data_IF_949382014902
#
_entry.id   IF_949382014902
#
_cell.length_a   1.000
_cell.length_b   1.000
_cell.length_c   1.000
_cell.angle_alpha   90.00
_cell.angle_beta   90.00
_cell.angle_gamma   90.00
#
_symmetry.space_group_name_H-M   'P 1'
#
loop_
_entity.id
_entity.type
_entity.pdbx_description
1 polymer ?
#
# COMPACT_ATOMS: atom_id res chain seq x y z
N UNK A 1 56.03 32.25 53.77
CA UNK A 1 56.53 31.50 52.51
C UNK A 1 56.50 30.25 52.90
N UNK A 2 57.64 29.51 53.68
CA UNK A 2 58.50 28.15 54.22
C UNK A 2 57.06 27.68 54.21
N UNK A 3 56.26 28.01 56.10
CA UNK A 3 55.30 27.05 56.38
C UNK A 3 54.17 26.62 55.10
N UNK A 4 54.23 27.86 54.17
CA UNK A 4 53.24 27.06 53.50
C UNK A 4 53.59 26.02 52.37
N UNK A 5 54.47 25.56 52.03
CA UNK A 5 54.96 25.11 50.88
C UNK A 5 55.42 23.86 51.79
N UNK A 6 55.86 23.96 53.17
CA UNK A 6 56.11 22.72 53.69
C UNK A 6 54.49 21.81 54.27
N UNK A 7 53.21 22.67 53.98
CA UNK A 7 52.03 21.98 53.93
C UNK A 7 51.13 21.38 53.13
N UNK A 8 51.81 22.03 51.70
CA UNK A 8 51.21 21.82 50.71
C UNK A 8 52.19 20.35 50.10
N UNK A 9 53.63 20.30 50.55
CA UNK A 9 54.21 18.89 50.71
C UNK A 9 53.62 18.00 51.04
N UNK A 10 53.47 18.57 52.52
CA UNK A 10 52.53 17.09 53.45
C UNK A 10 51.25 16.88 52.91
N UNK A 11 50.60 17.74 52.43
CA UNK A 11 49.35 17.39 51.94
C UNK A 11 49.11 16.74 50.34
N UNK A 12 50.30 16.86 49.81
CA UNK A 12 50.90 16.35 47.92
C UNK A 12 51.51 14.95 48.77
N UNK A 13 51.94 14.68 50.25
CA UNK A 13 52.45 13.44 50.23
C UNK A 13 51.39 11.90 50.01
N UNK A 14 49.76 12.82 51.06
CA UNK A 14 48.68 12.13 51.40
C UNK A 14 48.29 11.60 49.70
N UNK A 15 48.51 9.95 49.34
CA UNK A 15 47.91 9.53 48.21
C UNK A 15 46.30 9.31 48.46
N UNK A 16 45.89 9.11 49.84
CA UNK A 16 44.53 8.94 49.88
C UNK A 16 43.70 10.33 49.50
N UNK A 17 44.02 11.40 50.14
CA UNK A 17 43.59 12.80 50.20
C UNK A 17 43.61 13.13 48.55
N UNK A 18 44.71 13.19 47.58
CA UNK A 18 44.64 13.34 46.45
C UNK A 18 43.66 12.55 45.82
N UNK A 19 43.50 11.12 45.95
CA UNK A 19 42.68 9.89 45.29
C UNK A 19 40.94 10.91 45.56
N UNK A 20 40.88 11.27 46.99
CA UNK A 20 39.14 11.82 47.27
C UNK A 20 39.33 13.05 46.23
N UNK A 21 40.05 14.18 46.54
CA UNK A 21 39.65 15.13 45.75
C UNK A 21 39.97 14.97 44.64
N UNK A 22 40.49 13.91 43.33
CA UNK A 22 40.61 13.82 42.01
C UNK A 22 38.76 13.32 41.76
N UNK A 23 38.43 12.28 42.63
CA UNK A 23 37.23 11.65 42.92
C UNK A 23 36.55 12.61 43.12
N UNK A 24 36.47 13.62 43.91
CA UNK A 24 35.21 14.93 44.43
C UNK A 24 35.15 15.99 43.01
N UNK A 25 36.37 15.89 42.22
CA UNK A 25 36.08 16.70 40.82
C UNK A 25 35.57 16.01 40.30
N UNK A 26 35.73 14.75 39.66
CA UNK A 26 34.98 14.07 38.99
C UNK A 26 33.55 13.57 39.23
N UNK A 27 33.20 13.43 40.11
CA UNK A 27 31.53 13.66 41.27
C UNK A 27 31.06 14.82 40.69
N UNK A 28 31.86 16.20 40.89
CA UNK A 28 31.27 17.43 40.33
C UNK A 28 30.74 18.07 39.43
N UNK A 29 32.69 17.39 38.32
CA UNK A 29 31.64 17.14 36.67
C UNK A 29 30.61 16.46 36.50
N UNK A 30 30.64 15.24 36.94
CA UNK A 30 29.16 14.06 36.55
C UNK A 30 27.57 15.04 36.88
N UNK A 31 27.83 15.30 38.30
CA UNK A 31 26.63 16.73 38.92
C UNK A 31 26.16 17.34 37.70
N UNK A 32 27.27 18.41 37.22
CA UNK A 32 27.15 19.22 36.46
C UNK A 32 27.10 18.55 34.80
N UNK A 33 27.50 17.41 34.63
CA UNK A 33 26.71 17.26 32.86
C UNK A 33 25.26 16.55 33.55
N UNK A 34 25.09 15.98 34.37
CA UNK A 34 23.43 15.55 34.53
C UNK A 34 22.43 16.44 34.98
N UNK A 35 23.17 17.65 35.32
CA UNK A 35 22.25 18.61 35.83
C UNK A 35 21.82 19.46 33.77
N UNK A 36 23.24 19.59 33.51
CA UNK A 36 22.84 19.70 32.32
C UNK A 36 22.08 19.00 31.05
N UNK A 37 22.45 17.82 31.50
CA UNK A 37 21.56 17.06 30.55
C UNK A 37 19.34 16.71 31.06
N UNK A 38 19.71 16.53 32.41
CA UNK A 38 18.61 16.81 32.41
C UNK A 38 17.40 17.64 32.77
N UNK A 39 18.02 18.81 33.45
CA UNK A 39 16.92 19.86 33.81
C UNK A 39 17.24 21.31 32.91
N UNK A 40 19.04 21.58 32.17
CA UNK A 40 19.23 22.60 30.59
C UNK A 40 18.08 22.20 29.47
N UNK A 41 18.74 20.78 29.37
CA UNK A 41 18.51 20.14 28.03
C UNK A 41 17.12 18.56 28.52
N UNK A 42 16.62 18.54 29.02
CA UNK A 42 15.86 17.29 29.52
C UNK A 42 14.48 17.31 28.54
N UNK A 43 13.73 18.39 28.52
CA UNK A 43 12.71 18.59 27.20
C UNK A 43 13.01 18.99 26.27
N UNK A 44 14.46 19.09 25.69
CA UNK A 44 15.00 18.63 24.34
C UNK A 44 15.63 17.27 23.75
N UNK A 45 15.60 16.72 25.03
CA UNK A 45 16.22 15.36 24.88
C UNK A 45 15.10 14.17 24.91
N UNK A 46 13.63 14.65 25.67
CA UNK A 46 12.61 14.02 26.02
C UNK A 46 11.62 14.34 24.83
N UNK A 47 11.78 15.54 24.02
CA UNK A 47 11.24 15.32 22.54
C UNK A 47 11.75 14.75 21.48
N UNK A 48 13.34 14.64 21.68
CA UNK A 48 14.04 13.67 20.47
C UNK A 48 13.82 11.85 20.70
N UNK A 49 13.66 11.71 22.17
CA UNK A 49 13.48 10.32 22.49
C UNK A 49 11.71 10.11 22.13
N UNK A 50 10.89 10.96 22.38
CA UNK A 50 9.25 10.67 21.95
C UNK A 50 9.55 10.46 20.34
N UNK A 51 9.83 11.74 19.88
CA UNK A 51 10.50 11.90 18.25
C UNK A 51 10.43 10.35 17.59
N UNK A 52 11.60 9.78 18.36
CA UNK A 52 12.39 8.17 18.09
C UNK A 52 10.73 7.30 18.16
N UNK A 53 10.51 6.87 19.13
CA UNK A 53 9.27 6.34 19.62
C UNK A 53 8.00 6.27 18.85
N UNK A 54 7.68 7.89 18.45
CA UNK A 54 6.39 7.71 17.65
C UNK A 54 6.25 7.86 16.30
N UNK A 55 5.61 6.69 15.60
CA UNK A 55 5.94 6.31 14.40
C UNK A 55 4.58 7.18 13.56
N UNK A 56 4.67 7.68 12.55
CA UNK A 56 3.63 8.23 11.86
C UNK A 56 2.89 7.12 10.64
N UNK A 57 1.52 6.82 10.95
CA UNK A 57 0.90 6.13 10.06
C UNK A 57 -0.27 6.82 9.48
N UNK A 58 -0.54 6.62 8.01
CA UNK A 58 -1.49 7.51 7.31
C UNK A 58 -2.49 6.39 7.51
N UNK A 59 -3.56 6.55 8.26
CA UNK A 59 -5.21 6.17 8.27
C UNK A 59 -6.42 6.87 7.14
N UNK A 60 -5.82 5.72 6.12
CA UNK A 60 -6.88 6.37 4.37
C UNK A 60 -8.07 6.37 5.07
N UNK A 61 -8.57 7.88 4.12
CA UNK A 61 -10.03 8.34 4.65
C UNK A 61 -10.77 7.33 3.67
N UNK A 62 -12.19 7.07 4.03
CA UNK A 62 -13.26 6.69 2.95
C UNK A 62 -13.40 7.91 2.01
N UNK A 63 -13.66 7.12 0.33
CA UNK A 63 -13.92 7.95 -0.33
C UNK A 63 -15.41 8.35 -0.18
N UNK A 64 -15.81 9.02 -0.95
CA UNK A 64 -17.28 9.18 -1.13
C UNK A 64 -18.27 8.12 -2.22
N UNK A 65 -19.39 8.10 -1.84
CA UNK A 65 -20.27 7.33 -2.07
C UNK A 65 -20.75 7.68 -3.48
N UNK A 66 -21.04 6.84 -4.48
CA UNK A 66 -21.33 7.50 -5.28
C UNK A 66 -22.97 6.66 -5.77
N UNK A 67 -24.39 7.65 -5.86
CA UNK A 67 -25.94 7.09 -5.63
C UNK A 67 -26.01 7.40 -6.83
N UNK A 68 -27.24 6.56 -7.67
CA UNK A 68 -28.57 7.50 -8.51
C UNK A 68 -29.13 8.15 -8.19
N UNK A 69 -30.38 9.06 -8.81
CA UNK A 69 -31.03 9.80 -8.61
C UNK A 69 -31.62 9.82 -7.53
N UNK A 70 -32.29 8.03 -7.10
CA UNK A 70 -33.04 7.55 -6.06
C UNK A 70 -32.37 7.46 -4.92
N UNK A 71 -30.94 7.51 -4.64
CA UNK A 71 -30.03 7.21 -3.35
C UNK A 71 -29.68 5.54 -3.49
N UNK A 72 -29.75 4.75 -4.60
CA UNK A 72 -29.33 3.41 -4.89
C UNK A 72 -27.77 3.47 -5.09
N UNK A 73 -27.23 2.84 -4.09
CA UNK A 73 -25.21 2.69 -3.88
C UNK A 73 -24.97 2.25 -5.28
N UNK A 74 -24.17 2.90 -6.06
CA UNK A 74 -23.41 2.72 -7.74
C UNK A 74 -22.17 1.81 -7.44
N UNK A 75 -21.15 3.47 -6.45
CA UNK A 75 -19.76 2.90 -5.78
C UNK A 75 -19.87 3.03 -4.28
N UNK A 76 -19.52 2.31 -3.25
CA UNK A 76 -18.93 2.74 -2.11
C UNK A 76 -17.44 1.94 -1.68
N UNK A 77 -17.31 1.76 -0.34
CA UNK A 77 -16.16 1.36 0.36
C UNK A 77 -16.66 -0.14 0.82
N UNK A 78 -16.02 -0.85 0.91
CA UNK A 78 -15.83 -2.04 2.12
C UNK A 78 -14.54 -2.12 2.33
N UNK A 79 -14.48 -2.63 3.68
CA UNK A 79 -13.46 -3.00 4.74
C UNK A 79 -12.43 -3.77 4.04
N UNK A 80 -11.55 -3.39 4.07
CA UNK A 80 -10.14 -4.37 3.99
C UNK A 80 -8.94 -4.55 4.54
N UNK A 81 -8.41 -5.17 4.40
CA UNK A 81 -7.15 -5.40 5.30
C UNK A 81 -5.89 -5.57 4.63
N UNK A 82 -5.12 -4.63 4.95
CA UNK A 82 -3.35 -4.62 4.35
C UNK A 82 -2.36 -5.49 5.13
N UNK A 83 -1.44 -6.14 4.79
CA UNK A 83 -0.45 -6.57 5.89
C UNK A 83 0.92 -5.47 5.35
N UNK A 84 1.29 -4.44 6.48
CA UNK A 84 2.42 -3.81 5.73
C UNK A 84 3.44 -4.67 6.80
N UNK A 85 5.14 -4.44 6.73
CA UNK A 85 5.96 -4.79 7.57
C UNK A 85 6.85 -3.57 7.69
N UNK A 86 7.61 -3.23 8.90
CA UNK A 86 8.47 -2.16 9.26
C UNK A 86 10.00 -3.00 9.46
N UNK A 87 10.36 -2.53 9.63
CA UNK A 87 11.98 -2.55 10.06
C UNK A 87 12.15 -2.34 11.35
N UNK A 88 12.53 -3.54 11.65
CA UNK A 88 12.24 -3.65 13.64
C UNK A 88 14.27 -3.74 13.77
N UNK A 89 14.11 -3.47 15.12
CA UNK A 89 15.83 -3.57 15.61
C UNK A 89 15.93 -5.26 16.38
N UNK A 90 15.81 -6.52 15.28
CA UNK A 90 15.90 -8.11 15.91
C UNK A 90 17.29 -7.98 14.28
N UNK A 91 17.25 -9.48 15.04
CA UNK A 91 18.42 -9.81 14.23
C UNK A 91 17.97 -9.94 12.70
N UNK A 92 18.58 -10.12 11.62
CA UNK A 92 18.01 -10.82 10.57
C UNK A 92 17.31 -12.09 10.24
N UNK A 93 18.19 -12.90 10.82
CA UNK A 93 17.31 -14.23 11.58
C UNK A 93 15.86 -14.01 11.79
N UNK A 94 15.78 -13.57 12.93
CA UNK A 94 14.33 -13.11 13.95
C UNK A 94 13.53 -12.79 12.48
N UNK A 95 14.33 -11.68 11.56
CA UNK A 95 12.80 -11.19 10.84
C UNK A 95 12.97 -12.28 9.81
N UNK A 96 13.52 -12.73 9.10
CA UNK A 96 13.28 -13.79 7.94
C UNK A 96 12.64 -15.24 8.37
N UNK A 97 12.62 -15.36 9.79
CA UNK A 97 11.72 -16.74 10.61
C UNK A 97 10.37 -15.82 10.32
N UNK A 98 10.13 -14.42 10.73
CA UNK A 98 9.04 -13.84 10.71
C UNK A 98 8.28 -13.49 9.51
N UNK A 99 9.02 -13.59 8.63
CA UNK A 99 8.75 -13.35 7.09
C UNK A 99 7.93 -14.69 6.80
N UNK A 100 9.17 -15.82 6.90
CA UNK A 100 8.31 -17.02 6.60
C UNK A 100 7.30 -17.69 7.25
N UNK A 101 6.93 -17.55 8.25
CA UNK A 101 5.71 -17.65 9.26
C UNK A 101 4.31 -16.91 8.63
N UNK A 102 4.69 -15.31 8.17
CA UNK A 102 3.61 -14.49 7.54
C UNK A 102 3.08 -15.67 6.31
N UNK A 103 3.97 -15.89 5.83
CA UNK A 103 4.06 -16.38 4.01
C UNK A 103 3.39 -17.57 4.05
N UNK A 104 3.62 -18.30 5.30
CA UNK A 104 2.95 -19.49 5.14
C UNK A 104 1.42 -19.29 5.98
N UNK A 105 1.32 -18.39 6.54
CA UNK A 105 -0.06 -17.82 7.19
C UNK A 105 -1.57 -17.30 5.93
N UNK A 106 -0.57 -16.46 5.47
CA UNK A 106 -1.01 -15.72 3.82
C UNK A 106 -2.00 -17.15 2.93
N UNK A 107 -0.38 -17.68 2.71
CA UNK A 107 -0.41 -18.91 2.16
C UNK A 107 -1.74 -20.00 1.65
N UNK A 108 -1.43 -20.22 3.65
CA UNK A 108 -2.88 -21.67 4.29
C UNK A 108 -3.94 -20.82 4.07
N UNK A 109 -4.51 -19.66 4.05
CA UNK A 109 -5.83 -18.66 3.87
C UNK A 109 -6.37 -18.72 2.42
N UNK A 110 -4.98 -18.84 1.18
CA UNK A 110 -5.69 -18.11 0.01
C UNK A 110 -4.93 -16.88 0.22
N UNK A 111 -4.59 -16.36 0.54
CA UNK A 111 -3.87 -14.76 0.13
C UNK A 111 -2.90 -14.72 -0.32
N UNK A 112 -2.78 -13.57 -0.86
CA UNK A 112 -1.66 -13.48 -2.14
C UNK A 112 -0.69 -12.56 -1.44
N UNK A 113 0.74 -12.65 -1.62
CA UNK A 113 1.92 -11.75 -1.40
C UNK A 113 1.63 -10.75 -2.78
N UNK A 114 1.97 -9.50 -2.25
CA UNK A 114 1.92 -8.36 -3.34
C UNK A 114 3.65 -7.97 -3.30
N UNK A 115 3.57 -7.90 -4.47
CA UNK A 115 5.05 -7.38 -5.09
C UNK A 115 5.16 -6.59 -6.45
N UNK A 116 5.84 -6.06 -7.04
CA UNK A 116 6.38 -6.10 -8.12
C UNK A 116 7.61 -5.99 -8.76
N UNK A 117 7.91 -7.02 -8.04
CA UNK A 117 9.23 -8.08 -8.77
C UNK A 117 8.57 -8.42 -9.74
N UNK A 118 9.97 -8.82 -11.14
CA UNK A 118 9.61 -9.00 -12.70
C UNK A 118 9.33 -10.57 -12.59
N UNK A 119 8.32 -11.45 -11.54
CA UNK A 119 8.35 -12.48 -11.52
C UNK A 119 7.12 -13.14 -11.94
N UNK A 120 7.10 -14.34 -12.66
CA UNK A 120 5.41 -14.58 -13.26
C UNK A 120 4.60 -15.50 -11.80
N UNK A 121 2.89 -15.78 -12.13
CA UNK A 121 2.10 -16.03 -11.40
C UNK A 121 2.68 -17.55 -10.48
N UNK A 122 3.65 -18.38 -11.90
CA UNK A 122 3.92 -19.63 -11.01
C UNK A 122 5.47 -18.99 -10.31
N UNK A 123 5.98 -18.60 -10.35
CA UNK A 123 7.24 -18.10 -9.30
C UNK A 123 8.32 -19.07 -10.09
N UNK A 124 8.29 -18.86 -11.87
CA UNK A 124 9.77 -20.22 -12.26
C UNK A 124 9.90 -18.80 -13.31
N UNK A 125 9.60 -17.88 -13.56
CA UNK A 125 10.49 -16.86 -15.23
C UNK A 125 10.53 -15.82 -14.46
N UNK A 126 10.70 -14.90 -15.28
CA UNK A 126 10.77 -13.17 -15.16
C UNK A 126 9.44 -13.12 -16.11
N UNK A 127 8.91 -11.83 -15.86
CA UNK A 127 7.45 -11.84 -16.53
C UNK A 127 7.82 -10.17 -17.26
N UNK A 128 9.30 -9.72 -17.56
CA UNK A 128 9.54 -8.23 -18.62
C UNK A 128 8.56 -8.02 -19.98
N UNK A 129 8.10 -7.54 -20.35
CA UNK A 129 7.32 -7.18 -21.39
C UNK A 129 8.02 -6.76 -22.37
N UNK A 130 9.68 -6.58 -22.50
CA UNK A 130 11.08 -6.54 -23.60
C UNK A 130 12.03 -6.99 -23.03
N UNK A 131 12.92 -7.04 -23.14
CA UNK A 131 14.65 -7.67 -23.27
C UNK A 131 15.32 -6.12 -22.81
N UNK A 132 14.74 -5.36 -23.19
CA UNK A 132 15.47 -3.60 -22.75
C UNK A 132 15.08 -3.77 -21.49
N UNK A 133 13.42 -3.95 -20.80
CA UNK A 133 13.04 -3.89 -19.81
C UNK A 133 14.02 -4.56 -18.55
N UNK A 134 14.04 -5.60 -19.02
CA UNK A 134 14.73 -6.61 -18.42
C UNK A 134 16.29 -6.37 -18.11
N UNK A 135 17.09 -5.62 -18.93
CA UNK A 135 18.08 -5.66 -18.84
C UNK A 135 18.27 -4.22 -17.99
N UNK A 136 17.57 -3.39 -18.21
CA UNK A 136 17.60 -1.72 -17.32
C UNK A 136 17.51 -2.49 -15.82
N UNK A 137 16.12 -2.96 -15.79
CA UNK A 137 16.21 -3.43 -14.20
C UNK A 137 17.28 -4.62 -13.92
N UNK A 138 18.15 -5.24 -14.39
CA UNK A 138 18.92 -6.10 -13.93
C UNK A 138 20.42 -5.22 -13.56
N UNK A 139 20.45 -3.99 -14.29
CA UNK A 139 21.70 -2.97 -14.66
C UNK A 139 21.20 -2.18 -12.98
N UNK A 140 19.83 -1.70 -12.48
CA UNK A 140 19.55 -1.16 -11.40
C UNK A 140 19.91 -1.93 -10.70
N UNK A 141 19.55 -2.73 -10.34
CA UNK A 141 20.03 -4.66 -9.09
C UNK A 141 21.09 -5.03 -8.82
N UNK A 142 22.35 -4.52 -9.77
CA UNK A 142 23.61 -4.37 -10.44
C UNK A 142 23.61 -6.45 -10.57
N UNK A 143 22.85 -6.55 -11.02
CA UNK A 143 22.93 -7.78 -12.05
C UNK A 143 23.80 -7.99 -13.06
N UNK A 144 24.43 -9.30 -13.57
CA UNK A 144 24.51 -9.59 -14.76
C UNK A 144 23.41 -9.06 -15.80
N UNK A 145 23.99 -8.27 -17.23
CA UNK A 145 22.77 -8.29 -17.60
C UNK A 145 22.56 -10.02 -18.73
N UNK A 146 23.26 -10.50 -18.82
CA UNK A 146 22.86 -12.00 -18.86
C UNK A 146 22.28 -12.91 -18.01
N UNK A 147 22.51 -12.75 -16.61
CA UNK A 147 22.02 -13.70 -15.93
C UNK A 147 20.55 -14.02 -16.00
N UNK A 148 20.67 -15.15 -15.89
CA UNK A 148 19.51 -16.10 -16.20
C UNK A 148 18.65 -15.71 -14.52
N UNK A 149 17.05 -16.65 -14.61
CA UNK A 149 16.10 -16.65 -13.66
C UNK A 149 16.87 -17.07 -12.37
N UNK A 150 17.14 -18.60 -12.60
CA UNK A 150 17.97 -19.07 -11.44
C UNK A 150 18.99 -18.32 -11.08
N UNK A 151 19.63 -17.84 -11.59
CA UNK A 151 21.25 -17.03 -11.09
C UNK A 151 20.75 -15.83 -10.44
N UNK A 152 19.67 -15.25 -10.98
CA UNK A 152 19.30 -13.62 -10.42
C UNK A 152 18.56 -14.33 -8.68
N UNK A 153 17.62 -15.53 -9.00
CA UNK A 153 17.50 -16.04 -7.85
C UNK A 153 18.37 -15.58 -6.53
N UNK A 154 19.37 -16.91 -6.85
CA UNK A 154 20.01 -17.04 -5.94
C UNK A 154 21.20 -16.41 -5.59
N UNK A 155 21.19 -15.30 -6.85
CA UNK A 155 22.17 -14.20 -5.86
C UNK A 155 21.34 -13.15 -4.97
N UNK A 156 19.54 -12.97 -4.94
CA UNK A 156 19.10 -12.64 -3.98
C UNK A 156 18.68 -13.49 -2.68
N UNK A 157 19.20 -15.00 -2.57
CA UNK A 157 18.78 -15.46 -1.48
C UNK A 157 20.34 -15.59 -1.06
N UNK A 158 21.55 -15.08 -1.54
CA UNK A 158 22.85 -15.35 -1.12
C UNK A 158 22.64 -13.80 -0.24
N UNK A 159 22.12 -12.60 -0.88
CA UNK A 159 22.23 -11.08 -0.57
C UNK A 159 21.32 -10.69 0.79
N UNK A 160 20.30 -11.82 0.97
CA UNK A 160 19.09 -11.46 1.87
C UNK A 160 19.28 -12.91 3.23
N UNK A 161 20.19 -13.61 3.11
CA UNK A 161 20.45 -14.98 3.97
C UNK A 161 19.25 -15.80 4.06
N UNK A 162 18.81 -16.20 2.73
CA UNK A 162 17.44 -16.69 2.61
C UNK A 162 17.89 -18.20 2.79
N UNK A 163 19.05 -19.04 2.91
CA UNK A 163 19.07 -20.56 1.98
C UNK A 163 18.42 -21.32 3.42
N UNK A 164 18.44 -20.70 4.73
CA UNK A 164 18.14 -22.12 5.37
C UNK A 164 16.49 -21.85 6.02
N UNK A 165 15.86 -20.76 5.53
CA UNK A 165 14.54 -19.98 5.97
C UNK A 165 13.14 -20.75 5.20
N UNK A 166 13.58 -21.37 3.80
CA UNK A 166 12.12 -21.40 2.84
C UNK A 166 12.88 -23.18 2.83
N UNK A 167 11.32 -23.74 2.76
CA UNK A 167 11.64 -25.85 2.39
C UNK A 167 11.79 -25.61 0.71
N UNK A 168 11.11 -24.74 0.42
CA UNK A 168 10.58 -24.44 -1.17
C UNK A 168 11.21 -23.22 -1.95
N UNK A 169 11.79 -23.81 -2.93
CA UNK A 169 12.19 -22.56 -4.04
C UNK A 169 11.13 -21.46 -3.75
N UNK A 170 9.92 -21.57 -3.97
CA UNK A 170 8.94 -20.62 -4.09
C UNK A 170 8.56 -19.53 -3.24
N UNK A 171 8.87 -20.28 -2.05
CA UNK A 171 8.75 -19.98 -0.41
C UNK A 171 9.93 -18.48 -0.41
N UNK A 172 10.92 -19.26 -0.75
CA UNK A 172 12.54 -18.39 -1.12
C UNK A 172 12.13 -17.39 -1.98
N UNK A 173 11.53 -17.12 -2.88
CA UNK A 173 11.15 -16.01 -3.80
C UNK A 173 9.88 -15.45 -3.47
N UNK A 174 8.89 -15.51 -2.56
CA UNK A 174 8.55 -14.95 -1.98
C UNK A 174 8.69 -13.60 -0.81
N UNK A 175 9.75 -14.75 0.07
CA UNK A 175 10.49 -13.77 0.67
C UNK A 175 11.47 -12.71 0.09
N UNK A 176 12.01 -13.10 -1.36
CA UNK A 176 12.88 -11.76 -2.17
C UNK A 176 11.65 -10.69 -2.36
N UNK A 177 10.37 -11.40 -2.84
CA UNK A 177 9.72 -10.32 -3.34
C UNK A 177 9.28 -9.37 -1.82
N UNK A 178 9.41 -9.56 -0.86
CA UNK A 178 8.88 -9.17 0.48
C UNK A 178 9.96 -8.14 0.38
N UNK A 179 11.22 -8.44 0.66
CA UNK A 179 12.54 -7.84 0.78
C UNK A 179 13.16 -6.83 -0.57
N UNK A 180 12.79 -7.08 -1.74
CA UNK A 180 12.41 -6.62 -2.77
C UNK A 180 11.39 -5.17 -2.54
N UNK A 181 10.37 -5.33 -2.42
CA UNK A 181 9.28 -4.19 -1.89
C UNK A 181 10.12 -3.39 -0.63
N UNK A 182 10.33 -4.20 0.29
CA UNK A 182 11.20 -2.97 1.09
C UNK A 182 12.21 -1.89 0.74
N UNK A 183 13.40 -2.57 -0.04
CA UNK A 183 14.24 -1.80 -0.62
C UNK A 183 13.81 -0.73 -1.59
N UNK A 184 13.09 -0.99 -2.61
CA UNK A 184 12.64 -0.16 -3.16
C UNK A 184 11.68 0.81 -2.62
N UNK A 185 10.77 0.61 -1.37
CA UNK A 185 10.35 1.78 -1.20
C UNK A 185 10.73 2.60 0.41
N UNK A 186 12.04 2.28 0.43
CA UNK A 186 12.88 2.87 1.66
C UNK A 186 12.52 2.38 3.12
N UNK A 187 12.10 0.70 3.14
CA UNK A 187 11.76 0.59 4.12
C UNK A 187 12.49 0.75 5.55
N UNK A 188 12.10 1.17 6.63
CA UNK A 188 12.46 1.75 7.52
C UNK A 188 11.48 1.28 9.28
N UNK A 189 11.66 1.83 10.05
CA UNK A 189 11.75 2.01 11.58
C UNK A 189 9.88 2.70 10.95
N UNK A 190 10.18 3.35 10.35
CA UNK A 190 9.12 4.22 9.94
C UNK A 190 8.10 4.57 8.63
N UNK A 191 8.76 3.60 7.59
CA UNK A 191 8.25 3.61 6.38
C UNK A 191 8.38 1.78 6.70
N UNK A 192 6.91 1.61 6.14
CA UNK A 192 6.67 0.37 5.92
C UNK A 192 7.27 -0.64 4.24
N UNK A 193 6.90 -1.77 4.45
CA UNK A 193 6.45 -2.61 2.97
C UNK A 193 5.32 -2.65 2.82
N UNK A 194 4.74 -2.73 1.81
CA UNK A 194 3.47 -3.67 1.91
C UNK A 194 3.71 -4.98 1.48
N UNK A 195 3.25 -5.59 2.16
CA UNK A 195 3.14 -7.45 2.02
C UNK A 195 2.12 -8.08 1.42
N UNK A 196 1.04 -7.67 1.34
CA UNK A 196 -0.14 -8.29 1.39
C UNK A 196 -1.36 -7.23 0.98
N UNK A 197 -2.22 -6.96 0.15
CA UNK A 197 -3.34 -6.23 0.18
C UNK A 197 -5.08 -7.59 0.47
N UNK A 198 -6.22 -6.95 1.00
CA UNK A 198 -7.19 -7.38 0.88
C UNK A 198 -7.14 -8.79 1.86
N UNK A 199 -6.39 -9.02 3.02
CA UNK A 199 -6.05 -10.45 3.38
C UNK A 199 -7.57 -11.23 4.19
N UNK A 200 -7.66 -12.06 3.94
CA UNK A 200 -8.77 -12.96 5.11
C UNK A 200 -9.09 -12.47 6.45
N UNK A 201 -10.25 -12.24 6.83
CA UNK A 201 -10.46 -12.17 7.99
C UNK A 201 -9.35 -13.45 9.12
N UNK A 202 -9.22 -15.03 8.47
CA UNK A 202 -8.72 -15.73 9.16
C UNK A 202 -7.45 -15.16 9.11
N UNK A 203 -6.79 -15.11 8.12
CA UNK A 203 -4.93 -14.28 7.74
C UNK A 203 -4.89 -13.02 8.93
N UNK A 204 -5.95 -12.18 9.30
CA UNK A 204 -5.90 -11.69 10.37
C UNK A 204 -6.14 -12.16 11.56
N UNK A 205 -6.87 -12.87 11.79
CA UNK A 205 -6.68 -13.24 13.16
C UNK A 205 -5.27 -14.21 14.20
N UNK A 206 -4.94 -15.01 12.39
CA UNK A 206 -3.81 -15.57 12.66
C UNK A 206 -2.31 -14.77 13.18
N UNK A 207 -2.74 -13.54 12.51
CA UNK A 207 -1.43 -12.79 12.75
C UNK A 207 -1.39 -12.00 13.89
N UNK A 208 -2.84 -11.73 14.14
CA UNK A 208 -2.73 -11.03 15.48
C UNK A 208 -2.63 -12.02 16.52
N UNK A 209 -2.78 -13.27 16.31
CA UNK A 209 -2.57 -13.79 17.50
C UNK A 209 -0.99 -14.59 17.61
N UNK A 210 -0.53 -14.31 16.94
CA UNK A 210 0.91 -14.95 16.41
C UNK A 210 1.89 -13.53 16.43
N UNK A 211 1.08 -12.70 16.68
CA UNK A 211 1.98 -10.39 16.90
C UNK A 211 3.26 -10.62 17.62
N UNK A 212 3.43 -11.44 18.74
CA UNK A 212 4.55 -11.21 19.15
C UNK A 212 5.84 -12.27 18.87
N UNK A 213 5.71 -13.16 17.49
CA UNK A 213 6.10 -14.13 17.06
C UNK A 213 6.55 -13.40 15.10
N UNK A 214 5.69 -12.39 15.38
CA UNK A 214 5.67 -11.94 13.95
C UNK A 214 6.23 -10.12 13.60
N UNK A 215 7.30 -10.31 13.80
CA UNK A 215 8.18 -8.80 14.19
C UNK A 215 8.63 -7.74 13.08
N UNK A 216 7.54 -7.15 13.69
CA UNK A 216 7.44 -5.93 12.34
C UNK A 216 6.21 -5.72 11.77
N UNK A 217 5.70 -6.88 11.94
CA UNK A 217 4.18 -7.03 10.98
C UNK A 217 2.93 -6.15 11.49
N UNK A 218 2.09 -5.57 10.61
CA UNK A 218 1.21 -5.08 11.18
C UNK A 218 0.27 -5.24 10.01
N UNK A 219 -1.14 -5.12 10.76
CA UNK A 219 -2.40 -5.09 9.74
C UNK A 219 -2.70 -4.31 10.49
N UNK A 220 -3.29 -3.52 8.88
CA UNK A 220 -3.83 -2.21 8.85
C UNK A 220 -4.94 -2.03 7.91
N UNK A 221 -5.75 -1.39 8.57
CA UNK A 221 -7.61 -1.29 7.75
C UNK A 221 -7.69 -0.29 6.72
N UNK A 222 -8.06 -0.50 5.88
CA UNK A 222 -8.11 0.50 4.39
C UNK A 222 -9.60 0.14 3.57
N UNK A 223 -10.40 1.24 3.56
CA UNK A 223 -11.30 1.48 3.10
C UNK A 223 -11.33 1.29 1.43
N UNK A 224 -11.44 -0.27 1.02
CA UNK A 224 -11.16 -0.44 -0.58
C UNK A 224 -12.76 -0.09 -1.09
N UNK A 225 -12.37 0.55 -2.49
CA UNK A 225 -13.14 1.04 -3.61
C UNK A 225 -14.35 -0.43 -4.31
N UNK A 226 -15.48 -0.26 -3.89
CA UNK A 226 -16.17 -1.81 -4.02
C UNK A 226 -17.48 -0.86 -4.81
N UNK A 227 -17.53 -1.62 -6.08
CA UNK A 227 -18.97 -1.28 -6.98
C UNK A 227 -19.62 -2.45 -7.01
N UNK A 228 -20.64 -1.96 -6.93
CA UNK A 228 -22.05 -3.25 -6.01
C UNK A 228 -22.38 -4.23 -7.42
N UNK A 229 -22.78 -3.32 -8.49
CA UNK A 229 -22.70 -4.04 -9.58
C UNK A 229 -21.47 -3.82 -10.55
N UNK A 230 -20.53 -4.60 -10.84
CA UNK A 230 -19.18 -4.06 -11.36
C UNK A 230 -19.45 -3.76 -12.85
N UNK A 231 -20.27 -4.18 -13.73
CA UNK A 231 -20.32 -3.68 -15.15
C UNK A 231 -21.56 -3.07 -15.44
N UNK A 232 -22.10 -2.33 -13.98
CA UNK A 232 -23.66 -1.48 -14.44
C UNK A 232 -22.81 0.25 -14.76
N UNK A 233 -22.97 0.76 -15.60
CA UNK A 233 -22.65 2.08 -15.75
C UNK A 233 -21.15 2.16 -15.98
N UNK A 234 -20.34 1.22 -16.12
CA UNK A 234 -19.04 1.24 -15.90
C UNK A 234 -18.34 2.26 -16.68
N UNK A 235 -18.59 2.55 -18.12
CA UNK A 235 -18.45 4.41 -18.74
C UNK A 235 -18.76 5.37 -18.28
N UNK A 236 -19.55 5.73 -17.51
CA UNK A 236 -19.78 6.64 -16.43
C UNK A 236 -19.36 6.83 -15.52
N UNK A 237 -19.61 5.91 -14.24
CA UNK A 237 -18.83 5.67 -13.18
C UNK A 237 -17.34 5.59 -13.04
N UNK A 238 -16.98 5.22 -14.35
CA UNK A 238 -15.22 4.72 -13.99
C UNK A 238 -14.50 3.99 -13.01
N UNK A 239 -13.36 3.95 -13.15
CA UNK A 239 -12.51 3.24 -11.82
C UNK A 239 -11.78 4.51 -11.22
N UNK A 240 -11.38 3.82 -10.14
CA UNK A 240 -10.19 3.87 -9.77
C UNK A 240 -8.93 3.20 -9.28
N UNK A 241 -7.64 3.30 -9.34
CA UNK A 241 -6.62 2.46 -9.34
C UNK A 241 -5.40 3.51 -9.01
N UNK A 242 -4.30 2.81 -8.00
CA UNK A 242 -3.36 3.28 -7.72
C UNK A 242 -2.51 4.53 -8.88
N UNK A 243 -2.15 5.33 -8.27
CA UNK A 243 -1.69 6.48 -8.98
C UNK A 243 -0.19 6.16 -9.64
N UNK A 244 -0.15 6.96 -10.84
CA UNK A 244 0.89 6.21 -11.41
C UNK A 244 2.56 7.16 -11.27
N UNK A 245 3.78 7.14 -11.08
CA UNK A 245 4.72 8.31 -11.21
C UNK A 245 4.11 9.44 -11.96
N UNK A 246 3.64 9.79 -13.07
CA UNK A 246 3.72 10.41 -13.57
C UNK A 246 2.21 11.53 -12.80
N UNK A 247 1.59 10.97 -12.75
CA UNK A 247 0.32 11.75 -11.84
C UNK A 247 0.97 12.48 -10.64
N UNK A 248 1.76 11.35 -9.93
CA UNK A 248 2.23 11.45 -8.37
C UNK A 248 3.24 13.07 -8.65
N UNK A 249 3.92 13.12 -9.81
CA UNK A 249 5.00 13.99 -9.52
C UNK A 249 4.17 15.53 -9.58
N UNK A 250 3.20 15.49 -10.16
CA UNK A 250 2.13 16.45 -10.45
C UNK A 250 1.15 16.57 -9.43
N UNK A 251 0.45 16.02 -8.46
CA UNK A 251 -0.04 15.94 -7.71
C UNK A 251 0.37 15.63 -6.17
N UNK A 252 1.88 15.63 -5.68
CA UNK A 252 2.17 15.17 -4.63
C UNK A 252 2.07 16.35 -3.36
N UNK A 253 1.69 18.07 -4.12
CA UNK A 253 1.60 18.97 -2.97
C UNK A 253 0.17 18.83 -2.56
N UNK A 254 -0.81 18.05 -3.25
CA UNK A 254 -2.59 17.95 -3.15
C UNK A 254 -2.32 16.55 -2.20
N UNK A 255 -1.59 16.11 -1.51
CA UNK A 255 -1.80 15.58 -0.40
C UNK A 255 -1.46 13.72 -0.68
N UNK A 256 -1.21 13.33 -2.03
CA UNK A 256 -0.98 12.31 -2.73
C UNK A 256 0.14 11.84 -2.26
N UNK A 257 0.16 10.34 -2.18
CA UNK A 257 1.37 9.73 -1.93
C UNK A 257 1.62 8.55 -3.10
N UNK A 258 2.53 7.62 -3.26
CA UNK A 258 2.75 7.11 -4.34
C UNK A 258 1.83 5.92 -4.32
N UNK A 259 1.60 5.00 -3.05
CA UNK A 259 0.47 4.36 -3.10
C UNK A 259 -1.12 4.68 -3.05
N UNK A 260 -1.01 6.01 -3.21
CA UNK A 260 -2.42 6.46 -3.06
C UNK A 260 -2.97 6.15 -4.23
N UNK A 261 -4.54 5.57 -3.90
CA UNK A 261 -5.79 5.41 -5.25
C UNK A 261 -6.32 7.31 -5.69
N UNK A 262 -6.32 6.92 -6.89
CA UNK A 262 -6.91 8.06 -7.56
C UNK A 262 -8.21 7.29 -8.98
N UNK A 263 -9.03 8.00 -8.76
CA UNK A 263 -9.74 8.30 -9.63
C UNK A 263 -9.35 8.13 -11.95
N UNK A 264 -9.80 7.20 -12.21
CA UNK A 264 -8.52 7.10 -13.93
C UNK A 264 -9.91 7.62 -14.99
N UNK A 265 -11.02 7.61 -14.77
CA UNK A 265 -12.48 7.58 -15.79
C UNK A 265 -13.31 7.84 -15.16
N UNK A 266 -14.42 8.61 -15.71
CA UNK A 266 -15.91 9.03 -15.78
C UNK A 266 -15.92 9.75 -14.36
N UNK A 267 -17.35 9.54 -13.50
CA UNK A 267 -17.02 10.38 -12.60
C UNK A 267 -16.43 10.60 -11.23
N UNK A 268 -15.89 8.89 -11.19
CA UNK A 268 -14.40 8.93 -10.05
C UNK A 268 -13.42 10.04 -10.35
N UNK A 269 -12.69 9.86 -11.91
CA UNK A 269 -12.02 10.96 -12.27
C UNK A 269 -12.25 12.62 -11.85
N UNK A 270 -13.94 12.65 -12.70
CA UNK A 270 -14.28 14.20 -12.89
C UNK A 270 -14.47 14.83 -11.53
N UNK A 271 -14.89 14.26 -10.91
CA UNK A 271 -15.23 14.15 -9.38
C UNK A 271 -14.56 13.67 -8.31
N UNK A 272 -13.03 13.59 -8.61
CA UNK A 272 -11.60 13.17 -7.37
C UNK A 272 -12.23 14.37 -6.70
N UNK A 273 -11.65 15.63 -6.96
CA UNK A 273 -11.65 16.43 -5.58
C UNK A 273 -12.50 16.42 -4.66
N UNK A 274 -13.71 16.21 -5.11
CA UNK A 274 -15.25 15.60 -3.66
C UNK A 274 -15.02 14.64 -3.37
N UNK A 275 -14.99 13.16 -4.34
CA UNK A 275 -14.97 11.82 -4.11
C UNK A 275 -13.48 11.90 -2.93
N UNK A 276 -12.51 11.94 -3.06
CA UNK A 276 -11.50 12.01 -2.36
C UNK A 276 -11.93 12.86 -0.96
N UNK A 277 -11.57 11.28 0.12
CA UNK A 277 -11.56 12.00 1.71
C UNK A 277 -10.19 12.93 1.95
N UNK A 278 -9.93 13.49 3.23
CA UNK A 278 -9.03 13.84 3.43
C UNK A 278 -8.11 12.65 4.56
N UNK A 279 -7.25 12.15 4.52
CA UNK A 279 -6.45 10.99 5.01
C UNK A 279 -6.11 12.12 6.65
N UNK A 280 -6.24 10.68 7.27
CA UNK A 280 -6.01 10.78 9.29
C UNK A 280 -4.63 10.75 9.28
N UNK A 281 -4.21 10.85 10.80
CA UNK A 281 -2.58 10.30 11.06
C UNK A 281 -3.25 9.57 12.56
N UNK A 282 -2.34 8.54 11.98
CA UNK A 282 -2.43 7.67 13.52
C UNK A 282 -0.84 7.83 13.92
N UNK A 283 -0.56 7.93 14.97
CA UNK A 283 0.89 8.02 16.20
C UNK A 283 0.83 6.46 16.78
N UNK A 284 1.73 5.85 16.44
CA UNK A 284 1.90 4.48 16.65
C UNK A 284 2.85 4.52 17.72
N UNK A 285 3.33 4.54 19.07
CA UNK A 285 4.58 3.95 20.05
C UNK A 285 4.88 2.99 20.09
N UNK A 286 6.49 2.80 19.74
CA UNK A 286 7.22 1.61 19.63
C UNK A 286 7.91 1.26 20.52
N UNK A 287 7.94 0.17 20.78
CA UNK A 287 9.07 -0.43 22.15
C UNK A 287 10.22 -0.27 21.11
N UNK A 288 11.27 -0.84 22.49
CA UNK A 288 12.98 -0.77 21.98
C UNK A 288 13.37 -1.85 20.67
N UNK A 289 12.21 -2.83 20.03
CA UNK A 289 12.53 -3.55 19.31
C UNK A 289 12.09 -3.50 17.41
N UNK A 290 11.08 -2.26 18.30
CA UNK A 290 10.44 -1.41 16.70
C UNK A 290 8.92 -2.17 16.81
N UNK A 291 8.31 -2.17 17.73
CA UNK A 291 7.21 -3.11 18.04
C UNK A 291 6.18 -1.87 18.34
N UNK A 292 4.90 -1.88 17.66
CA UNK A 292 3.76 -1.40 18.58
C UNK A 292 3.12 -1.74 19.24
N UNK A 293 2.76 -0.71 20.68
CA UNK A 293 3.01 -1.06 21.91
C UNK A 293 1.58 -0.22 22.17
N UNK A 294 1.29 0.96 21.40
CA UNK A 294 0.09 2.03 22.02
C UNK A 294 0.26 2.89 20.29
N UNK A 295 -1.28 2.92 20.31
CA UNK A 295 -1.60 3.75 18.52
C UNK A 295 -2.65 5.24 19.48
N UNK A 296 -2.72 6.18 19.35
CA UNK A 296 -3.15 7.18 19.57
C UNK A 296 -3.28 7.97 18.06
N UNK A 297 -5.04 8.43 17.71
CA UNK A 297 -5.19 8.96 16.60
C UNK A 297 -4.71 10.68 17.12
N UNK A 298 -4.06 10.92 16.03
CA UNK A 298 -3.28 12.43 15.78
C UNK A 298 -4.62 13.21 15.12
N UNK A 299 -4.81 12.88 14.06
CA UNK A 299 -5.71 13.44 12.95
C UNK A 299 -6.69 12.55 12.48
N UNK A 300 -8.33 12.59 12.89
CA UNK A 300 -9.28 11.90 12.38
C UNK A 300 -9.13 11.79 10.79
N UNK A 301 -9.33 10.52 10.23
CA UNK A 301 -9.85 10.75 8.59
C UNK A 301 -11.23 11.41 8.70
N UNK A 302 -11.20 12.17 7.40
CA UNK A 302 -12.40 13.04 6.94
C UNK A 302 -12.40 12.20 5.88
N UNK A 303 -13.68 11.48 5.78
CA UNK A 303 -14.53 10.87 4.20
C UNK A 303 -14.62 12.02 2.96
N UNK A 304 -14.65 10.99 1.97
CA UNK A 304 -15.27 12.60 0.63
C UNK A 304 -16.27 12.55 0.86
N UNK A 305 -16.80 13.64 -0.14
CA UNK A 305 -18.23 14.17 -0.24
C UNK A 305 -18.78 12.76 -0.96
N UNK A 306 -20.12 12.43 -0.76
CA UNK A 306 -21.07 11.61 -1.62
C UNK A 306 -21.59 12.48 -2.61
N UNK A 307 -21.75 11.58 -4.25
CA UNK A 307 -22.53 12.44 -5.14
C UNK A 307 -23.86 11.63 -5.58
N UNK A 308 -24.57 12.53 -6.12
CA UNK A 308 -25.76 11.87 -6.58
C UNK A 308 -25.84 12.39 -7.98
N UNK A 309 -25.87 10.80 -9.00
CA UNK A 309 -26.15 10.93 -10.86
C UNK A 309 -27.23 11.64 -10.32
N UNK A 310 -27.65 11.86 -11.86
CA UNK A 310 -29.10 12.31 -12.54
C UNK A 310 -29.69 10.80 -13.34
N UNK A 311 -28.75 9.73 -13.22
CA UNK A 311 -28.96 8.30 -13.59
C UNK A 311 -29.69 7.92 -12.76
N UNK A 312 -30.85 7.02 -13.36
CA UNK A 312 -31.96 6.43 -13.31
C UNK A 312 -31.31 4.72 -12.84
N UNK A 313 -31.34 4.37 -12.23
CA UNK A 313 -30.70 3.00 -12.18
C UNK A 313 -31.96 1.74 -12.82
N UNK A 314 -32.90 1.93 -12.60
CA UNK A 314 -33.70 1.19 -13.33
C UNK A 314 -33.75 1.37 -15.10
N UNK A 315 -34.23 2.78 -15.31
CA UNK A 315 -33.51 2.69 -16.60
C UNK A 315 -32.41 2.54 -17.33
N UNK A 316 -30.99 2.86 -16.64
CA UNK A 316 -29.43 2.32 -17.02
C UNK A 316 -30.03 0.82 -17.23
N UNK A 317 -30.33 0.54 -16.51
CA UNK A 317 -30.33 -1.53 -16.70
C UNK A 317 -31.17 -2.01 -17.63
N UNK A 318 -32.11 -1.25 -17.51
CA UNK A 318 -33.09 -1.51 -18.77
C UNK A 318 -32.78 -1.16 -19.86
N UNK A 319 -32.04 -0.27 -20.19
CA UNK A 319 -30.76 0.40 -21.37
C UNK A 319 -29.91 -0.90 -21.56
N UNK A 320 -29.04 -0.98 -20.74
CA UNK A 320 -27.84 -2.11 -20.64
C UNK A 320 -28.58 -3.68 -21.27
N UNK A 321 -29.52 -4.09 -20.47
CA UNK A 321 -29.80 -5.86 -20.57
C UNK A 321 -30.60 -5.38 -22.14
N UNK A 322 -31.25 -4.28 -22.60
CA UNK A 322 -31.91 -3.88 -23.68
C UNK A 322 -31.04 -4.10 -24.98
N UNK A 323 -29.67 -3.24 -25.23
CA UNK A 323 -28.78 -2.86 -25.82
C UNK A 323 -28.42 -4.50 -26.33
N UNK A 324 -27.65 -5.48 -24.77
CA UNK A 324 -27.07 -6.90 -25.17
C UNK A 324 -27.97 -7.82 -25.96
N UNK A 325 -29.44 -7.48 -25.61
CA UNK A 325 -30.66 -8.47 -26.05
C UNK A 325 -30.51 -8.39 -27.93
N UNK A 326 -30.35 -7.02 -28.06
CA UNK A 326 -30.75 -6.53 -29.71
C UNK A 326 -29.22 -6.90 -29.90
N UNK A 327 -28.53 -6.68 -29.54
CA UNK A 327 -26.88 -6.98 -30.38
C UNK A 327 -26.94 -8.40 -30.32
N UNK A 328 -26.91 -9.60 -29.62
CA UNK A 328 -27.19 -10.62 -29.86
C UNK A 328 -28.23 -10.90 -30.47
N UNK A 329 -29.76 -11.06 -30.71
CA UNK A 329 -30.81 -10.86 -31.44
C UNK A 329 -29.87 -10.85 -32.80
N UNK A 330 -29.26 -10.04 -33.24
CA UNK A 330 -28.87 -9.40 -35.27
C UNK A 330 -28.11 -10.77 -34.62
N UNK A 331 -27.14 -10.66 -33.62
CA UNK A 331 -25.75 -11.41 -34.02
C UNK A 331 -26.56 -12.86 -34.63
N UNK A 332 -27.44 -13.66 -33.97
CA UNK A 332 -27.86 -15.18 -33.88
C UNK A 332 -28.93 -14.92 -35.12
N UNK A 333 -29.32 -13.97 -35.47
CA UNK A 333 -30.48 -13.73 -36.50
C UNK A 333 -32.05 -13.81 -35.73
N UNK A 334 -32.41 -13.92 -34.40
CA UNK A 334 -33.31 -14.14 -33.70
C UNK A 334 -34.64 -13.01 -33.90
N UNK A 335 -34.30 -11.67 -33.71
CA UNK A 335 -34.39 -10.51 -33.72
C UNK A 335 -35.11 -10.10 -35.53
N UNK A 336 -34.02 -10.40 -36.47
CA UNK A 336 -34.58 -10.12 -37.95
C UNK A 336 -35.00 -11.22 -38.65
N UNK A 337 -34.71 -12.43 -37.77
CA UNK A 337 -34.56 -13.46 -39.16
C UNK A 337 -33.28 -13.94 -40.09
N UNK A 338 -32.59 -12.96 -39.70
CA UNK A 338 -31.33 -12.67 -40.43
C UNK A 338 -29.86 -12.65 -39.96
N UNK A 339 -29.02 -13.51 -39.86
CA UNK A 339 -27.61 -13.15 -38.52
C UNK A 339 -26.75 -11.79 -39.30
N UNK A 340 -26.82 -10.63 -38.49
CA UNK A 340 -26.08 -9.38 -38.94
C UNK A 340 -24.85 -10.19 -37.94
N UNK A 341 -23.42 -10.79 -38.33
CA UNK A 341 -22.06 -10.86 -37.46
C UNK A 341 -21.72 -9.74 -36.76
N UNK A 342 -21.72 -8.87 -37.46
CA UNK A 342 -21.08 -7.45 -37.56
C UNK A 342 -21.47 -6.76 -36.40
N UNK A 343 -22.80 -7.01 -35.68
CA UNK A 343 -23.40 -6.17 -35.10
C UNK A 343 -22.59 -6.41 -33.40
N UNK A 344 -21.72 -5.74 -33.04
CA UNK A 344 -20.86 -6.00 -32.28
C UNK A 344 -20.65 -4.84 -31.35
N UNK A 345 -21.49 -3.67 -31.52
CA UNK A 345 -21.36 -2.68 -30.61
C UNK A 345 -22.52 -1.21 -30.75
N UNK A 346 -22.37 -1.15 -29.70
CA UNK A 346 -23.86 -0.10 -29.88
C UNK A 346 -23.99 1.03 -28.56
N UNK A 347 -24.72 1.97 -28.64
CA UNK A 347 -24.70 3.26 -27.63
C UNK A 347 -26.68 3.48 -27.20
N UNK A 348 -26.76 3.68 -25.82
CA UNK A 348 -28.00 4.17 -25.69
C UNK A 348 -28.06 5.61 -25.01
N UNK A 349 -28.50 6.89 -25.06
CA UNK A 349 -28.84 7.67 -24.24
C UNK A 349 -29.72 8.17 -23.91
N UNK A 350 -30.03 8.31 -23.02
CA UNK A 350 -32.11 8.66 -23.01
C UNK A 350 -31.88 10.12 -21.94
N UNK A 351 -32.01 10.87 -22.74
CA UNK A 351 -32.54 12.48 -21.33
C UNK A 351 -33.57 12.79 -21.21
N UNK A 352 -33.90 13.04 -19.95
CA UNK A 352 -35.38 13.85 -19.82
C UNK A 352 -35.39 15.07 -20.75
N UNK A 353 -36.71 15.76 -21.15
CA UNK A 353 -36.35 16.90 -22.61
C UNK A 353 -36.30 18.31 -21.40
N UNK A 354 -37.52 18.24 -20.64
CA UNK A 354 -37.57 19.49 -19.95
C UNK A 354 -36.42 20.26 -19.04
N UNK A 355 -35.70 18.85 -17.93
CA UNK A 355 -34.70 19.15 -17.61
C UNK A 355 -33.16 19.10 -17.97
N UNK A 356 -33.29 18.24 -19.28
CA UNK A 356 -31.80 18.14 -19.99
C UNK A 356 -31.17 17.08 -19.08
N UNK A 357 -31.32 16.21 -18.04
CA UNK A 357 -30.88 15.39 -17.30
C UNK A 357 -30.40 14.15 -18.28
N UNK A 358 -29.52 13.48 -18.29
CA UNK A 358 -29.37 12.76 -18.55
C UNK A 358 -29.46 11.55 -17.44
N UNK A 359 -30.88 10.50 -17.82
CA UNK A 359 -31.06 9.48 -16.41
C UNK A 359 -30.62 7.94 -17.28
N UNK A 360 -30.34 7.70 -18.37
CA UNK A 360 -29.20 6.98 -18.36
C UNK A 360 -28.18 6.51 -20.03
N UNK A 361 -27.41 5.75 -19.69
CA UNK A 361 -25.84 6.38 -20.62
C UNK A 361 -25.29 4.87 -21.19
N UNK A 362 -25.76 4.08 -22.03
CA UNK A 362 -25.37 2.75 -21.85
C UNK A 362 -24.63 2.24 -22.69
N UNK A 363 -23.31 1.64 -22.98
CA UNK A 363 -22.32 1.27 -24.23
C UNK A 363 -22.34 -0.26 -23.52
N UNK A 364 -21.87 -0.89 -25.20
CA UNK A 364 -21.86 -2.75 -25.25
C UNK A 364 -20.65 -2.92 -26.56
N UNK A 365 -19.57 -2.67 -26.31
CA UNK A 365 -19.39 -3.74 -24.96
C UNK A 365 -18.67 -3.32 -23.53
N UNK A 366 -18.70 -3.74 -22.22
CA UNK A 366 -18.57 -3.04 -21.04
C UNK A 366 -17.81 -4.20 -20.64
N UNK A 367 -16.99 -3.35 -19.17
CA UNK A 367 -15.66 -4.38 -18.72
C UNK A 367 -15.86 -4.50 -17.38
N UNK A 368 -15.95 -4.86 -16.16
CA UNK A 368 -15.96 -5.21 -14.95
C UNK A 368 -15.01 -4.13 -13.97
N UNK A 369 -15.54 -3.12 -13.41
CA UNK A 369 -15.04 -1.84 -13.00
C UNK A 369 -14.02 -2.75 -11.55
N UNK A 370 -14.77 -3.53 -10.63
CA UNK A 370 -14.13 -4.13 -9.28
C UNK A 370 -12.62 -4.47 -10.17
N UNK A 371 -12.36 -5.39 -11.27
CA UNK A 371 -11.19 -5.90 -12.08
C UNK A 371 -9.98 -4.73 -11.58
N UNK A 372 -10.30 -3.62 -12.02
CA UNK A 372 -8.89 -2.53 -12.10
C UNK A 372 -9.21 -1.86 -10.23
N UNK A 373 -9.84 -2.05 -9.26
CA UNK A 373 -9.50 -1.92 -8.20
C UNK A 373 -8.40 -2.98 -7.44
N UNK A 374 -8.67 -4.11 -7.59
CA UNK A 374 -8.38 -5.23 -7.22
C UNK A 374 -6.75 -5.89 -7.44
N UNK A 375 -6.71 -4.83 -8.68
CA UNK A 375 -5.24 -5.21 -9.46
C UNK A 375 -5.92 -6.13 -10.53
N UNK A 376 -5.81 -5.62 -11.97
CA UNK A 376 -5.92 -6.68 -13.16
C UNK A 376 -4.11 -7.48 -13.35
N UNK A 377 -5.07 -8.42 -13.63
CA UNK A 377 -3.91 -8.92 -14.18
C UNK A 377 -2.99 -8.30 -15.52
N UNK A 378 -1.89 -8.60 -15.52
CA UNK A 378 -0.98 -8.07 -17.11
C UNK A 378 -2.10 -8.51 -18.57
N UNK A 379 -2.51 -10.04 -18.34
CA UNK A 379 -2.85 -10.76 -19.01
C UNK A 379 -4.73 -10.26 -19.73
N UNK A 380 -5.21 -10.33 -18.74
CA UNK A 380 -6.63 -9.53 -18.53
C UNK A 380 -6.92 -8.18 -19.00
N UNK A 381 -5.98 -7.15 -18.58
CA UNK A 381 -5.24 -5.88 -18.99
C UNK A 381 -5.48 -5.72 -20.11
N UNK A 382 -4.42 -6.64 -20.54
CA UNK A 382 -4.05 -6.42 -22.29
C UNK A 382 -5.20 -6.84 -22.89
N UNK A 383 -5.71 -8.34 -22.47
CA UNK A 383 -7.27 -8.28 -23.28
C UNK A 383 -8.11 -7.40 -23.63
N UNK A 384 -8.10 -6.78 -22.84
CA UNK A 384 -9.66 -5.61 -22.84
C UNK A 384 -8.80 -4.26 -23.56
N UNK A 385 -7.38 -3.54 -23.39
CA UNK A 385 -7.08 -2.94 -24.35
C UNK A 385 -6.64 -2.80 -25.66
N UNK A 386 -6.88 -4.30 -25.93
CA UNK A 386 -6.24 -5.36 -27.37
C UNK A 386 -7.71 -5.67 -28.26
N UNK A 387 -8.20 -5.39 -27.45
CA UNK A 387 -9.85 -5.62 -27.83
C UNK A 387 -10.64 -5.05 -29.33
N UNK A 388 -10.61 -5.73 -30.56
CA UNK A 388 -11.21 -5.02 -31.33
C UNK A 388 -12.11 -3.97 -30.93
N UNK A 389 -13.00 -4.00 -30.25
CA UNK A 389 -14.23 -3.24 -29.83
C UNK A 389 -14.11 -2.35 -28.93
N UNK A 390 -12.76 -2.73 -28.06
CA UNK A 390 -12.29 -1.32 -27.14
C UNK A 390 -13.37 -1.23 -26.31
N UNK A 391 -13.64 -2.17 -25.29
CA UNK A 391 -14.74 -2.11 -24.10
C UNK A 391 -14.23 -1.11 -23.26
N UNK A 392 -13.23 -0.81 -23.35
CA UNK A 392 -12.96 0.31 -22.07
C UNK A 392 -12.48 1.81 -22.29
N UNK A 393 -12.87 2.22 -24.05
CA UNK A 393 -13.24 3.29 -24.61
C UNK A 393 -14.16 3.43 -25.16
N UNK A 394 -14.81 4.29 -24.46
CA UNK A 394 -16.60 4.94 -25.80
C UNK A 394 -16.70 6.04 -24.93
#
# INVERSE_FOLDING_TARGET
>A
MKKILEKVSAFLENRILILNIIIGIISVIFIIQLFNLQILHGDEYREKSEKRMLRKETQVASRGEITDRNGVVLASNKLSFDVDLYKVKVSAKEQNEAIAKLINILLSNGDNIYSTFPVNDTLDSFNFETEEEAKKWKKEMNLKEDATFDETIDTFIQKYDLADYAVDRKNQIRMIMIKYEGNLNGYSLFNAALVAKDISEKSVAQIEEKKSELYGVNVISVPKRYYPNGEFAAHVIGYVSKISDKEYKTKKDEGYNINSIIGKAGIEQAFEKYLKGKDGVIKAETDSKGNVSSETVAEEPVSGNSISLTIDYRLQKTAEESLVSVINGLKDGTLLGKKISEASAGSVVVLDVESGETLAMANYPTYNINDMVSGISKERLSSLFNDPLKPMYN
#
